data_IF_895359780367
#
_entry.id   IF_895359780367
#
_cell.length_a   1.000
_cell.length_b   1.000
_cell.length_c   1.000
_cell.angle_alpha   90.00
_cell.angle_beta   90.00
_cell.angle_gamma   90.00
#
_symmetry.space_group_name_H-M   'P 1'
#
loop_
_entity.id
_entity.type
_entity.pdbx_description
1 polymer ?
#
# COMPACT_ATOMS: atom_id res chain seq x y z
N UNK A 1 -2.82 17.00 30.45
CA UNK A 1 -1.78 17.63 29.34
C UNK A 1 -1.22 15.78 28.70
N UNK A 2 -2.26 15.73 27.51
CA UNK A 2 -1.80 14.32 26.50
C UNK A 2 -0.46 14.74 25.84
N UNK A 3 0.69 14.58 26.17
CA UNK A 3 1.85 14.46 25.87
C UNK A 3 2.21 13.68 24.97
N UNK A 4 2.09 13.98 23.30
CA UNK A 4 2.49 13.38 21.83
C UNK A 4 3.34 12.42 22.53
N UNK A 5 3.15 11.17 22.24
CA UNK A 5 3.34 9.99 21.93
C UNK A 5 4.52 9.56 20.95
N UNK A 6 5.51 10.71 20.70
CA UNK A 6 6.47 10.66 19.67
C UNK A 6 7.35 9.27 19.99
N UNK A 7 7.43 8.10 18.92
CA UNK A 7 8.57 7.59 19.00
C UNK A 7 9.76 7.87 19.28
N UNK A 8 10.61 7.67 20.05
CA UNK A 8 12.01 8.36 19.81
C UNK A 8 12.85 8.08 18.56
N UNK A 9 13.24 9.17 18.17
CA UNK A 9 14.25 8.93 17.10
C UNK A 9 14.88 7.41 16.88
N UNK A 10 15.35 7.04 17.91
CA UNK A 10 15.90 5.70 18.21
C UNK A 10 15.21 4.31 17.60
N UNK A 11 13.87 4.18 18.21
CA UNK A 11 12.84 3.23 17.69
C UNK A 11 12.84 3.27 16.31
N UNK A 12 12.31 4.59 15.60
CA UNK A 12 12.22 4.78 14.27
C UNK A 12 13.56 3.39 13.80
N UNK A 13 14.85 3.92 14.22
CA UNK A 13 16.07 3.68 13.61
C UNK A 13 16.09 2.29 14.06
N UNK A 14 16.15 1.56 14.72
CA UNK A 14 15.94 0.24 14.91
C UNK A 14 15.17 -0.78 14.66
N UNK A 15 13.38 0.04 14.58
CA UNK A 15 12.76 -0.66 13.54
C UNK A 15 13.08 -1.11 12.16
N UNK A 16 13.63 0.20 11.74
CA UNK A 16 14.46 0.08 10.20
C UNK A 16 15.17 -0.63 10.23
N UNK A 17 16.11 -0.79 10.61
CA UNK A 17 17.05 -1.97 10.88
C UNK A 17 16.89 -3.31 10.97
N UNK A 18 15.43 -3.49 12.25
CA UNK A 18 14.88 -5.01 11.96
C UNK A 18 14.34 -5.52 10.74
N UNK A 19 13.59 -4.67 10.14
CA UNK A 19 12.68 -4.92 8.93
C UNK A 19 13.90 -5.07 7.90
N UNK A 20 15.29 -4.70 7.56
CA UNK A 20 16.08 -4.45 7.05
C UNK A 20 17.01 -5.89 6.71
N UNK A 21 17.25 -6.66 8.26
CA UNK A 21 17.18 -7.81 8.44
C UNK A 21 16.49 -9.50 7.94
N UNK A 22 15.48 -8.62 8.28
CA UNK A 22 14.22 -9.49 7.91
C UNK A 22 13.17 -9.48 6.64
N UNK A 23 14.23 -9.26 6.20
CA UNK A 23 13.89 -8.88 4.21
C UNK A 23 12.48 -7.88 3.91
N UNK A 24 12.01 -7.65 5.22
CA UNK A 24 11.13 -6.87 5.20
C UNK A 24 10.89 -5.03 4.51
N UNK A 25 11.88 -4.74 4.61
CA UNK A 25 12.69 -3.49 4.55
C UNK A 25 12.88 -3.33 2.96
N UNK A 26 12.19 -4.39 2.06
CA UNK A 26 12.61 -3.74 0.59
C UNK A 26 11.17 -3.13 -0.06
N UNK A 27 11.88 -2.25 -0.50
CA UNK A 27 10.83 -1.27 -1.38
C UNK A 27 10.25 -1.70 -2.78
N UNK A 28 8.80 -1.28 -2.76
CA UNK A 28 8.38 -1.99 -3.68
C UNK A 28 9.27 -2.01 -5.14
N UNK A 29 9.87 -0.33 -5.13
CA UNK A 29 10.75 -0.26 -6.16
C UNK A 29 12.05 -1.88 -5.93
N UNK A 30 12.65 -2.11 -5.13
CA UNK A 30 13.46 -3.04 -4.89
C UNK A 30 12.83 -4.28 -5.72
N UNK A 31 11.61 -4.46 -5.14
CA UNK A 31 10.88 -6.27 -5.79
C UNK A 31 10.38 -6.04 -6.77
N UNK A 32 9.94 -4.63 -7.58
CA UNK A 32 10.08 -4.39 -9.28
C UNK A 32 11.65 -4.97 -9.75
N UNK A 33 12.43 -4.37 -9.32
CA UNK A 33 13.66 -4.29 -9.88
C UNK A 33 14.30 -5.95 -9.85
N UNK A 34 14.03 -6.39 -8.71
CA UNK A 34 14.98 -8.18 -8.91
C UNK A 34 13.60 -9.10 -9.25
N UNK A 35 12.50 -8.74 -9.97
CA UNK A 35 11.74 -9.56 -10.91
C UNK A 35 10.98 -10.13 -9.83
N UNK A 36 10.72 -9.73 -8.62
CA UNK A 36 9.93 -10.55 -7.08
C UNK A 36 8.43 -9.89 -7.13
N UNK A 37 7.85 -8.71 -8.11
CA UNK A 37 7.47 -8.35 -8.01
C UNK A 37 7.26 -7.56 -9.98
N UNK A 38 6.03 -8.52 -10.31
CA UNK A 38 5.39 -8.04 -11.62
C UNK A 38 4.54 -6.51 -11.78
N UNK A 39 5.06 -5.39 -12.48
CA UNK A 39 4.01 -3.89 -12.60
C UNK A 39 3.65 -3.82 -13.82
N UNK A 40 2.66 -4.47 -14.30
CA UNK A 40 2.09 -3.77 -15.73
C UNK A 40 2.00 -2.28 -15.69
N UNK A 41 2.11 -1.61 -16.79
CA UNK A 41 1.85 -0.27 -17.08
C UNK A 41 0.15 -0.78 -17.25
N UNK A 42 -0.66 0.59 -17.13
CA UNK A 42 -2.13 0.32 -16.99
C UNK A 42 -2.38 1.58 -17.94
N UNK A 43 -3.39 1.33 -19.08
CA UNK A 43 -3.68 2.55 -20.03
C UNK A 43 -4.56 3.57 -19.16
N UNK A 44 -5.05 4.82 -19.55
CA UNK A 44 -5.66 5.58 -18.87
C UNK A 44 -7.61 5.05 -19.28
N UNK A 45 -7.76 4.46 -20.42
CA UNK A 45 -8.96 3.88 -20.39
C UNK A 45 -9.13 2.48 -19.69
N UNK A 46 -8.22 1.46 -19.25
CA UNK A 46 -8.18 0.25 -18.49
C UNK A 46 -8.54 1.37 -16.76
N UNK A 47 -7.96 2.03 -16.93
CA UNK A 47 -7.88 2.71 -15.63
C UNK A 47 -9.58 3.55 -14.98
N UNK A 48 -9.93 3.90 -15.81
CA UNK A 48 -10.98 4.80 -16.21
C UNK A 48 -12.51 3.48 -16.07
N UNK A 49 -11.82 2.12 -16.66
CA UNK A 49 -13.00 1.40 -16.42
C UNK A 49 -13.15 0.19 -15.25
N UNK A 50 -12.02 0.11 -14.42
CA UNK A 50 -11.88 -0.11 -13.19
C UNK A 50 -12.19 0.84 -12.47
N UNK A 51 -12.32 1.91 -12.26
CA UNK A 51 -12.55 2.59 -11.66
C UNK A 51 -14.36 3.14 -11.28
N UNK A 52 -14.69 2.44 -12.93
CA UNK A 52 -16.07 2.79 -13.24
C UNK A 52 -16.82 1.59 -12.52
N UNK A 53 -16.55 0.54 -12.44
CA UNK A 53 -16.55 -1.03 -12.32
C UNK A 53 -16.67 -0.72 -10.59
N UNK A 54 -15.47 -0.69 -9.90
CA UNK A 54 -15.95 -0.19 -8.60
C UNK A 54 -16.77 0.60 -7.97
N UNK A 55 -17.02 1.62 -8.60
CA UNK A 55 -17.91 2.62 -8.32
C UNK A 55 -19.47 2.06 -8.14
N UNK A 56 -19.94 0.97 -9.41
CA UNK A 56 -20.91 0.36 -9.61
C UNK A 56 -20.73 -0.88 -8.68
N UNK A 57 -19.68 -1.39 -7.91
CA UNK A 57 -19.53 -2.61 -7.12
C UNK A 57 -20.21 -2.05 -6.20
N UNK A 58 -19.73 -1.00 -5.32
CA UNK A 58 -20.10 -0.01 -3.95
C UNK A 58 -21.53 -0.04 -3.62
N UNK A 59 -22.11 1.21 -5.39
CA UNK A 59 -23.54 1.60 -5.21
C UNK A 59 -24.56 -0.12 -5.37
N UNK A 60 -23.83 -1.04 -5.72
CA UNK A 60 -24.76 -2.89 -5.58
C UNK A 60 -24.57 -3.21 -4.18
N UNK A 61 -23.56 -2.66 -3.77
CA UNK A 61 -23.27 -3.43 -2.30
C UNK A 61 -23.90 -2.73 -1.17
N UNK A 62 -23.98 -1.53 -1.54
CA UNK A 62 -24.53 -0.11 -0.57
C UNK A 62 -26.20 -0.31 -0.46
N UNK A 63 -26.93 -1.01 -2.31
CA UNK A 63 -28.28 -1.18 -1.81
C UNK A 63 -28.46 -2.68 -1.65
N UNK A 64 -27.85 -3.44 -0.97
CA UNK A 64 -27.86 -4.93 -0.79
C UNK A 64 -28.21 -5.02 0.69
N UNK A 65 -27.45 -3.80 1.78
CA UNK A 65 -27.61 -3.45 2.78
C UNK A 65 -28.39 -2.97 3.08
N UNK A 66 -29.72 -1.90 2.59
CA UNK A 66 -30.63 -1.06 2.66
C UNK A 66 -31.91 -1.28 2.68
#
# INVERSE_FOLDING_TARGET
MSLHDHPAPDAKLDAAAWLGRAGLYRTRFDAVSNFEQSVTPVSADELFNLASKQVIRQISEGRRHG
#
